data_IF_422246354374
#
_entry.id   IF_422246354374
#
_cell.length_a   1.000
_cell.length_b   1.000
_cell.length_c   1.000
_cell.angle_alpha   90.00
_cell.angle_beta   90.00
_cell.angle_gamma   90.00
#
_symmetry.space_group_name_H-M   'P 1'
#
loop_
_entity.id
_entity.type
_entity.pdbx_description
1 polymer ?
#
# COMPACT_ATOMS: atom_id res chain seq x y z
N UNK A 1 -1.13 -2.33 -13.61
CA UNK A 1 -0.28 -1.99 -12.33
C UNK A 1 0.76 -2.37 -12.37
N UNK A 2 2.03 -2.67 -12.01
CA UNK A 2 2.96 -3.91 -11.69
C UNK A 2 2.74 -4.00 -10.49
N UNK A 3 3.18 -5.10 -9.44
CA UNK A 3 2.88 -5.37 -8.07
C UNK A 3 3.91 -4.70 -7.29
N UNK A 4 3.51 -4.01 -6.29
CA UNK A 4 4.17 -3.09 -5.76
C UNK A 4 4.51 -4.36 -3.65
N UNK A 5 5.60 -4.47 -3.68
CA UNK A 5 6.23 -5.33 -2.57
C UNK A 5 6.60 -4.03 -1.53
N UNK A 6 5.67 -4.50 -0.26
CA UNK A 6 6.03 -3.62 0.82
C UNK A 6 6.67 -4.71 2.06
N UNK A 7 8.08 -4.31 2.38
CA UNK A 7 8.69 -5.12 3.83
C UNK A 7 7.86 -3.82 4.56
N UNK A 8 7.07 -4.66 6.12
CA UNK A 8 6.75 -3.82 6.87
C UNK A 8 7.29 -4.13 7.76
N UNK A 9 6.87 -3.89 8.95
CA UNK A 9 7.27 -3.88 10.66
C UNK A 9 8.42 -3.58 11.39
N UNK A 10 8.44 -2.47 10.70
CA UNK A 10 9.63 -1.44 11.00
C UNK A 10 9.06 -0.95 12.35
N UNK A 11 7.65 -0.91 11.97
CA UNK A 11 6.47 -0.36 13.26
C UNK A 11 5.35 -0.48 12.28
N UNK A 12 4.23 -1.76 12.81
CA UNK A 12 2.96 -1.64 11.90
C UNK A 12 2.41 -0.81 11.72
N UNK A 13 2.20 0.72 12.72
CA UNK A 13 1.88 1.60 12.36
C UNK A 13 2.28 2.43 11.06
N UNK A 14 3.57 2.67 10.82
CA UNK A 14 4.49 2.83 9.57
C UNK A 14 3.49 2.29 8.51
N UNK A 15 3.33 1.15 8.50
CA UNK A 15 3.12 0.35 7.52
C UNK A 15 1.86 0.47 6.96
N UNK A 16 0.60 0.52 8.06
CA UNK A 16 -0.53 1.05 7.22
C UNK A 16 -0.72 2.41 7.19
N UNK A 17 0.04 3.54 7.62
CA UNK A 17 -0.07 4.38 6.69
C UNK A 17 0.40 4.48 5.08
N UNK A 18 1.78 3.54 5.36
CA UNK A 18 1.99 3.51 3.94
C UNK A 18 0.70 3.03 2.85
N UNK A 19 0.30 1.89 3.25
CA UNK A 19 -0.21 1.17 2.61
C UNK A 19 -1.95 1.97 1.94
N UNK A 20 -2.26 2.70 2.83
CA UNK A 20 -3.39 4.78 3.03
C UNK A 20 -2.62 4.67 1.46
N UNK A 21 -1.44 5.64 1.87
CA UNK A 21 -1.36 6.78 0.96
C UNK A 21 -1.13 6.31 -0.67
N UNK A 22 -0.14 4.81 -0.92
CA UNK A 22 -0.37 4.25 -2.15
C UNK A 22 -1.39 4.23 -2.65
N UNK A 23 -2.70 3.72 -1.73
CA UNK A 23 -4.30 3.38 -2.20
C UNK A 23 -4.43 4.62 -2.71
N UNK A 24 -4.91 5.37 -1.62
CA UNK A 24 -5.25 6.93 -1.97
C UNK A 24 -4.12 7.74 -3.48
N UNK A 25 -3.00 7.21 -3.36
CA UNK A 25 -2.95 7.59 -5.16
C UNK A 25 -3.14 6.97 -6.50
N UNK A 26 -3.72 5.84 -5.77
CA UNK A 26 -4.09 5.02 -7.03
C UNK A 26 -5.23 5.51 -7.15
N UNK A 27 -6.51 5.34 -6.11
CA UNK A 27 -7.56 6.12 -6.27
C UNK A 27 -7.44 7.30 -7.21
N UNK A 28 -6.40 8.45 -7.06
CA UNK A 28 -6.71 9.54 -7.49
C UNK A 28 -6.17 9.79 -9.05
N UNK A 29 -5.32 8.87 -9.22
CA UNK A 29 -4.96 8.78 -10.48
C UNK A 29 -5.98 8.03 -11.51
N UNK A 30 -6.44 7.11 -10.78
CA UNK A 30 -7.66 5.78 -11.66
C UNK A 30 -8.73 6.24 -11.92
N UNK A 31 -9.09 6.89 -10.48
CA UNK A 31 -10.69 6.88 -9.96
C UNK A 31 -11.42 5.37 -9.63
N UNK A 32 -12.68 6.14 -9.57
CA UNK A 32 -13.82 4.47 -9.30
C UNK A 32 -13.12 4.20 -8.03
N UNK A 33 -13.13 2.87 -8.25
CA UNK A 33 -12.50 1.82 -7.15
C UNK A 33 -11.39 1.02 -7.35
N UNK A 34 -10.53 1.79 -7.97
CA UNK A 34 -9.12 1.29 -8.09
C UNK A 34 -8.25 1.51 -6.85
N UNK A 35 -7.61 0.33 -6.18
CA UNK A 35 -7.21 0.28 -5.72
C UNK A 35 -5.50 -0.43 -5.79
N UNK A 36 -4.07 0.09 -5.13
CA UNK A 36 -2.93 -0.44 -5.33
C UNK A 36 -2.95 -2.11 -5.26
N UNK A 37 -2.54 -2.63 -6.55
CA UNK A 37 -1.99 -4.18 -6.29
C UNK A 37 -0.84 -4.21 -5.35
N UNK A 38 -0.49 -5.02 -4.04
CA UNK A 38 0.30 -5.08 -3.56
C UNK A 38 0.17 -6.43 -3.03
N UNK A 39 1.32 -6.63 -2.42
CA UNK A 39 1.99 -7.73 -1.37
C UNK A 39 2.45 -6.90 -0.06
N UNK A 40 2.06 -6.91 1.24
CA UNK A 40 2.67 -6.86 2.67
C UNK A 40 3.24 -7.91 3.30
N UNK A 41 4.42 -7.68 3.72
CA UNK A 41 5.46 -8.48 4.53
C UNK A 41 5.50 -7.99 5.70
N UNK A 42 4.85 -8.46 6.81
CA UNK A 42 4.81 -7.65 8.14
C UNK A 42 6.53 -8.88 8.76
N UNK A 43 7.15 -8.09 9.18
CA UNK A 43 8.44 -8.80 9.64
C UNK A 43 8.56 -9.32 11.38
N UNK A 44 7.54 -9.23 12.01
CA UNK A 44 7.05 -9.70 13.55
C UNK A 44 5.77 -10.50 13.50
#
# INVERSE_FOLDING_TARGET
>A
MKTIGLIGDMSWESTSEYYRIINEEIKERLGGLHSAKCLINSMD
#
